data_IF_098945523927
#
_entry.id   IF_098945523927
#
_cell.length_a   1.000
_cell.length_b   1.000
_cell.length_c   1.000
_cell.angle_alpha   90.00
_cell.angle_beta   90.00
_cell.angle_gamma   90.00
#
_symmetry.space_group_name_H-M   'P 1'
#
loop_
_entity.id
_entity.type
_entity.pdbx_description
1 polymer ?
#
# COMPACT_ATOMS: atom_id res chain seq x y z
N UNK A 1 21.19 -5.64 -0.04
CA UNK A 1 20.26 -5.45 1.25
C UNK A 1 19.18 -4.16 0.25
N UNK A 2 18.74 -4.29 -0.60
CA UNK A 2 17.55 -3.15 -0.98
C UNK A 2 16.31 -3.30 -0.54
N UNK A 3 16.17 -2.96 0.25
CA UNK A 3 15.18 -2.26 1.57
C UNK A 3 14.50 -1.22 0.77
N UNK A 4 13.89 -0.77 -0.36
CA UNK A 4 13.56 0.38 -0.60
C UNK A 4 11.88 0.31 -0.54
N UNK A 5 11.40 -0.76 0.40
CA UNK A 5 10.41 -0.90 1.13
C UNK A 5 10.16 0.43 2.33
N UNK A 6 9.05 1.06 2.59
CA UNK A 6 8.90 1.72 3.33
C UNK A 6 8.82 1.25 4.91
N UNK A 7 9.51 1.81 6.33
CA UNK A 7 9.51 1.30 7.25
C UNK A 7 7.83 0.92 7.68
N UNK A 8 7.70 0.20 8.64
CA UNK A 8 6.65 0.42 9.46
C UNK A 8 5.82 2.07 10.41
N UNK A 9 7.33 2.44 10.36
CA UNK A 9 7.48 3.61 11.45
C UNK A 9 7.14 5.19 10.22
N UNK A 10 7.42 4.62 9.09
CA UNK A 10 7.43 5.87 8.06
C UNK A 10 5.93 5.83 7.16
N UNK A 11 5.48 4.56 7.45
CA UNK A 11 3.61 4.51 7.00
C UNK A 11 2.95 4.91 8.01
N UNK A 12 3.13 4.75 9.41
CA UNK A 12 2.23 5.31 10.62
C UNK A 12 2.05 6.66 10.17
N UNK A 13 3.95 7.37 10.18
CA UNK A 13 3.95 8.67 10.45
C UNK A 13 2.98 9.39 9.01
N UNK A 14 3.21 8.66 7.95
CA UNK A 14 2.39 8.94 6.53
C UNK A 14 1.15 9.43 7.12
N UNK A 15 -0.10 7.99 8.02
CA UNK A 15 -0.90 8.25 7.56
C UNK A 15 -1.33 9.24 8.86
N UNK A 16 -0.47 9.58 9.97
CA UNK A 16 -0.35 10.63 10.96
C UNK A 16 -0.58 11.89 10.20
N UNK A 17 0.78 11.82 9.83
CA UNK A 17 0.46 13.69 8.97
C UNK A 17 -1.08 13.83 7.37
N UNK A 18 -1.33 12.59 7.47
CA UNK A 18 -2.98 12.47 6.66
C UNK A 18 -4.23 12.99 7.51
N UNK A 19 -3.95 12.89 8.93
CA UNK A 19 -4.49 12.93 10.15
C UNK A 19 -5.41 11.76 10.17
N UNK A 20 -5.31 9.94 9.65
CA UNK A 20 -5.48 9.19 9.73
C UNK A 20 -4.87 8.19 10.55
N UNK A 21 -4.95 6.99 11.87
CA UNK A 21 -4.31 6.09 12.04
C UNK A 21 -5.10 4.95 11.48
N UNK A 22 -4.10 3.52 11.47
CA UNK A 22 -4.22 2.43 11.17
C UNK A 22 -5.27 1.85 11.92
N UNK A 23 -5.46 2.40 13.19
CA UNK A 23 -6.86 1.72 14.01
C UNK A 23 -7.75 2.00 13.06
N UNK A 24 -7.74 3.76 12.76
CA UNK A 24 -8.98 4.12 12.02
C UNK A 24 -9.10 4.01 10.46
N UNK A 25 -8.11 3.58 9.96
CA UNK A 25 -8.31 2.93 9.02
C UNK A 25 -8.78 1.31 8.60
N UNK A 26 -8.54 0.25 9.64
CA UNK A 26 -9.09 -0.56 10.27
C UNK A 26 -10.77 -0.39 10.26
N UNK A 27 -10.90 0.14 10.67
CA UNK A 27 -12.35 0.76 11.50
C UNK A 27 -13.06 1.03 10.08
N UNK A 28 -12.47 1.68 8.94
CA UNK A 28 -13.20 2.26 7.84
C UNK A 28 -13.62 0.83 7.05
N UNK A 29 -12.52 0.02 6.91
CA UNK A 29 -12.22 -1.34 6.39
C UNK A 29 -13.36 -2.62 6.93
N UNK A 30 -14.07 -2.23 7.97
CA UNK A 30 -14.88 -3.52 9.18
C UNK A 30 -13.43 -4.23 9.12
N UNK A 31 -12.37 -4.17 9.77
CA UNK A 31 -11.96 -5.15 10.30
C UNK A 31 -10.89 -4.94 11.38
N UNK A 32 -10.57 -5.82 12.10
CA UNK A 32 -10.01 -5.82 13.56
C UNK A 32 -8.04 -5.35 13.37
N UNK A 33 -8.24 -4.01 14.28
CA UNK A 33 -6.76 -3.80 14.23
C UNK A 33 -5.97 -4.38 14.26
N UNK A 34 -5.48 -5.57 14.24
CA UNK A 34 -4.73 -6.33 14.76
C UNK A 34 -4.37 -7.40 12.84
N UNK A 35 -5.50 -7.10 12.52
CA UNK A 35 -5.70 -7.78 10.93
C UNK A 35 -4.65 -7.01 10.09
N UNK A 36 -5.09 -5.63 10.32
CA UNK A 36 -4.23 -4.46 9.02
C UNK A 36 -2.67 -4.76 9.74
N UNK A 37 -2.84 -4.79 10.78
CA UNK A 37 -1.29 -4.34 11.38
C UNK A 37 -0.20 -5.53 10.96
N UNK A 38 -0.72 -6.79 10.88
CA UNK A 38 -0.23 -7.97 10.11
C UNK A 38 0.13 -7.47 8.59
N UNK A 39 -0.77 -6.63 8.11
CA UNK A 39 -0.22 -6.03 6.49
C UNK A 39 1.06 -5.63 6.53
N UNK A 40 1.32 -5.19 7.26
CA UNK A 40 3.07 -4.54 7.17
C UNK A 40 3.68 -5.27 7.41
N UNK A 41 3.71 -6.92 7.81
CA UNK A 41 4.88 -7.20 7.99
C UNK A 41 4.40 -8.72 6.62
N UNK A 42 3.35 -8.63 6.48
CA UNK A 42 2.72 -10.37 5.14
C UNK A 42 2.58 -8.97 4.17
N UNK A 43 3.25 -9.97 3.00
CA UNK A 43 2.25 -9.44 1.84
C UNK A 43 1.01 -9.89 2.27
N UNK A 44 0.27 -8.91 2.00
CA UNK A 44 -1.26 -8.72 2.13
C UNK A 44 -2.18 -8.14 0.99
N UNK A 45 -2.18 -7.98 -0.20
CA UNK A 45 -2.37 -7.11 -1.09
C UNK A 45 -4.00 -6.04 -1.03
N UNK A 46 -4.91 -6.52 -0.31
CA UNK A 46 -6.05 -5.88 0.34
C UNK A 46 -5.48 -4.92 1.89
N UNK A 47 -5.15 -5.06 2.46
CA UNK A 47 -4.25 -4.37 3.29
C UNK A 47 -3.02 -3.24 2.95
N UNK A 48 -2.73 -3.47 2.21
CA UNK A 48 -1.56 -2.51 1.07
C UNK A 48 -2.56 -1.53 0.51
N UNK A 49 -3.19 -1.72 -0.21
CA UNK A 49 -4.05 -0.95 -0.94
C UNK A 49 -5.20 0.00 -0.24
N UNK A 50 -5.66 -0.13 1.19
CA UNK A 50 -6.43 0.48 2.36
C UNK A 50 -5.27 1.56 2.78
N UNK A 51 -4.11 0.77 3.02
CA UNK A 51 -2.86 2.04 3.43
C UNK A 51 -3.00 3.11 2.72
N UNK A 52 -2.46 2.70 1.51
CA UNK A 52 -2.17 3.51 -0.03
C UNK A 52 -3.82 4.30 -0.26
N UNK A 53 -4.73 3.90 0.06
CA UNK A 53 -5.71 4.80 -0.15
C UNK A 53 -5.71 5.55 0.81
N UNK A 54 -5.21 5.49 2.36
CA UNK A 54 -5.16 5.63 3.60
C UNK A 54 -4.23 7.36 3.26
N UNK A 55 -2.89 6.78 2.60
CA UNK A 55 -1.58 7.63 2.70
C UNK A 55 -2.49 8.79 1.10
N UNK A 56 -3.02 8.28 0.51
CA UNK A 56 -3.24 8.78 -1.00
C UNK A 56 -1.86 8.35 -2.26
N UNK A 57 -1.53 7.38 -1.80
CA UNK A 57 -0.77 6.82 -2.82
C UNK A 57 -0.95 5.41 -3.11
N UNK A 58 -0.30 4.89 -4.38
CA UNK A 58 -0.27 3.84 -4.81
C UNK A 58 0.58 2.86 -3.90
N UNK A 59 -0.02 1.46 -3.69
CA UNK A 59 0.57 0.45 -2.65
C UNK A 59 2.13 0.19 -3.55
N UNK A 60 2.44 0.39 -4.61
CA UNK A 60 3.67 0.31 -5.08
C UNK A 60 4.80 1.71 -4.78
N UNK A 61 4.28 2.52 -3.97
CA UNK A 61 5.04 3.53 -3.66
C UNK A 61 5.68 3.43 -2.49
N UNK A 62 4.77 2.03 -1.45
CA UNK A 62 5.51 1.76 0.05
C UNK A 62 6.17 1.00 -0.27
N UNK A 63 5.57 -0.48 -1.23
CA UNK A 63 6.53 -1.25 -1.30
C UNK A 63 7.20 -1.42 -2.38
N UNK A 64 7.79 -0.87 -3.37
CA UNK A 64 8.21 -1.12 -4.85
C UNK A 64 8.45 -2.12 -4.86
N UNK A 65 9.48 -2.79 -3.78
CA UNK A 65 10.07 -4.69 -3.87
C UNK A 65 8.97 -5.46 -3.74
N UNK A 66 7.64 -5.15 -3.92
CA UNK A 66 6.55 -5.90 -4.19
C UNK A 66 5.80 -5.86 -5.21
N UNK A 67 6.10 -4.77 -5.79
CA UNK A 67 5.37 -4.28 -7.28
C UNK A 67 6.04 -4.14 -8.25
N UNK A 68 7.35 -4.19 -7.93
CA UNK A 68 8.01 -3.73 -9.14
C UNK A 68 9.19 -5.08 -9.59
N UNK A 69 9.30 -5.33 -10.65
CA UNK A 69 10.36 -6.65 -10.87
C UNK A 69 11.64 -6.04 -11.05
N UNK A 70 12.84 -6.25 -9.88
CA UNK A 70 13.84 -5.99 -9.76
C UNK A 70 14.90 -6.34 -10.75
N UNK A 71 14.73 -7.15 -12.20
CA UNK A 71 15.01 -7.45 -13.51
C UNK A 71 14.64 -6.78 -14.66
N UNK A 72 13.47 -6.36 -14.61
CA UNK A 72 13.18 -5.29 -15.81
C UNK A 72 12.82 -4.24 -14.99
N UNK A 73 12.48 -3.56 -13.79
CA UNK A 73 11.14 -2.57 -13.52
C UNK A 73 9.89 -2.25 -13.72
N UNK A 74 9.60 -3.53 -14.30
CA UNK A 74 7.80 -3.96 -15.23
C UNK A 74 7.19 -3.71 -13.36
N UNK A 75 5.75 -3.23 -13.37
CA UNK A 75 4.67 -3.12 -12.14
C UNK A 75 4.76 -4.70 -12.22
N UNK A 76 4.66 -5.65 -11.37
CA UNK A 76 4.52 -7.18 -11.78
C UNK A 76 2.59 -6.48 -11.00
N UNK A 77 1.76 -6.78 -11.60
CA UNK A 77 0.60 -6.99 -11.32
C UNK A 77 0.07 -8.29 -10.16
N UNK A 78 0.34 -7.96 -9.47
CA UNK A 78 0.42 -9.40 -8.00
C UNK A 78 -1.28 -8.97 -8.10
N UNK A 79 -2.09 -9.97 -8.78
CA UNK A 79 -3.58 -10.01 -8.78
C UNK A 79 -3.94 -9.98 -7.27
N UNK A 80 -4.70 -9.40 -6.73
CA UNK A 80 -6.17 -9.63 -6.51
C UNK A 80 -6.61 -9.30 -7.39
N UNK A 81 -7.35 -9.82 -7.54
CA UNK A 81 -8.52 -10.18 -8.97
C UNK A 81 -9.82 -9.03 -8.70
N UNK A 82 -9.70 -8.09 -9.62
CA UNK A 82 -10.30 -6.81 -9.47
C UNK A 82 -9.84 -5.57 -8.75
N UNK A 83 -9.78 -4.84 -9.91
CA UNK A 83 -9.80 -3.42 -10.30
C UNK A 83 -8.80 -2.41 -9.79
N UNK A 84 -7.36 -2.25 -11.00
CA UNK A 84 -6.40 -1.21 -11.00
C UNK A 84 -6.19 -1.12 -12.10
N UNK A 85 -6.97 -0.75 -13.14
CA UNK A 85 -6.15 -0.13 -14.70
C UNK A 85 -6.92 0.42 -15.22
N UNK A 86 -6.90 1.72 -14.59
CA UNK A 86 -7.84 3.08 -14.54
C UNK A 86 -7.27 4.67 -14.19
N UNK A 87 -6.45 4.00 -13.13
CA UNK A 87 -5.71 5.46 -12.07
C UNK A 87 -4.42 6.13 -13.38
N UNK A 88 -3.58 5.33 -14.20
CA UNK A 88 -2.55 5.36 -15.01
C UNK A 88 -2.17 6.47 -15.69
N UNK A 89 -3.38 6.34 -16.66
CA UNK A 89 -3.61 7.08 -18.31
C UNK A 89 -4.44 8.53 -17.99
N UNK A 90 -4.48 9.49 -16.46
CA UNK A 90 -5.04 10.43 -16.27
C UNK A 90 -3.93 11.44 -15.89
N UNK A 91 -2.79 11.30 -16.04
CA UNK A 91 -2.02 12.73 -15.81
C UNK A 91 -0.76 12.57 -16.46
N UNK A 92 -1.07 12.79 -17.95
CA UNK A 92 -0.22 13.35 -19.32
C UNK A 92 -1.39 13.50 -19.72
N UNK A 93 -1.44 14.74 -19.55
CA UNK A 93 -1.88 16.44 -20.66
C UNK A 93 -1.33 17.56 -20.49
#
# INVERSE_FOLDING_TARGET
MNNHDWHQADIIAALRKKGTTLAAVSRAAGLSSSTLSNALSRPWPKGEILIGQAIGVHPAVIWPSRYYDPKTHQLIERRTRNHLVQIIERAGH
#
